data_IF_887780469627
#
_entry.id   IF_887780469627
#
_cell.length_a   1.000
_cell.length_b   1.000
_cell.length_c   1.000
_cell.angle_alpha   90.00
_cell.angle_beta   90.00
_cell.angle_gamma   90.00
#
_symmetry.space_group_name_H-M   'P 1'
#
loop_
_entity.id
_entity.type
_entity.pdbx_description
1 polymer ?
#
# COMPACT_ATOMS: atom_id res chain seq x y z
N UNK A 1 -5.08 -33.38 40.21
CA UNK A 1 -5.78 -32.42 38.79
C UNK A 1 -6.65 -31.00 39.56
N UNK A 2 -6.03 -30.32 39.90
CA UNK A 2 -5.93 -28.50 40.46
C UNK A 2 -7.01 -27.64 39.27
N UNK A 3 -8.47 -27.53 39.84
CA UNK A 3 -9.64 -27.11 39.38
C UNK A 3 -9.03 -25.52 39.29
N UNK A 4 -8.89 -24.94 38.15
CA UNK A 4 -8.44 -23.51 37.89
C UNK A 4 -9.67 -22.59 37.94
N UNK A 5 -9.26 -21.53 39.28
CA UNK A 5 -10.16 -20.61 40.06
C UNK A 5 -11.02 -20.11 38.56
N UNK A 6 -11.76 -20.03 38.04
CA UNK A 6 -12.74 -19.40 37.33
C UNK A 6 -12.39 -18.03 37.59
N UNK A 7 -11.92 -17.42 36.82
CA UNK A 7 -11.71 -15.51 36.49
C UNK A 7 -12.84 -14.76 36.19
N UNK A 8 -13.71 -14.84 37.04
CA UNK A 8 -14.76 -13.70 36.66
C UNK A 8 -14.34 -12.61 35.47
N UNK A 9 -15.70 -12.79 34.41
CA UNK A 9 -15.85 -11.87 33.19
C UNK A 9 -15.92 -10.34 33.19
N UNK A 10 -15.42 -9.38 34.39
CA UNK A 10 -15.49 -8.25 33.90
C UNK A 10 -14.61 -6.96 33.58
N UNK A 11 -15.03 -6.27 33.50
CA UNK A 11 -14.29 -5.26 32.59
C UNK A 11 -12.81 -5.09 33.30
N UNK A 12 -13.11 -5.03 34.91
CA UNK A 12 -11.48 -4.51 35.37
C UNK A 12 -10.57 -5.53 35.34
N UNK A 13 -11.18 -7.28 35.24
CA UNK A 13 -10.69 -8.51 35.14
C UNK A 13 -9.28 -8.74 33.60
N UNK A 14 -10.74 -7.75 32.69
CA UNK A 14 -9.94 -8.07 31.28
C UNK A 14 -9.12 -6.43 31.59
N UNK A 15 -9.29 -5.14 31.67
CA UNK A 15 -8.32 -4.12 31.56
C UNK A 15 -7.07 -4.63 32.62
N UNK A 16 -6.94 -5.07 33.77
CA UNK A 16 -5.74 -5.22 34.34
C UNK A 16 -5.12 -6.61 33.78
N UNK A 17 -5.16 -7.23 32.65
CA UNK A 17 -4.87 -8.41 32.00
C UNK A 17 -4.96 -9.92 33.31
N UNK A 18 -5.52 -9.42 34.20
CA UNK A 18 -6.15 -11.09 34.93
C UNK A 18 -6.73 -12.09 34.21
N UNK A 19 -7.41 -11.75 33.24
CA UNK A 19 -8.55 -12.45 32.10
C UNK A 19 -8.23 -12.09 30.49
N UNK A 20 -7.12 -13.00 30.17
CA UNK A 20 -6.99 -13.12 28.77
C UNK A 20 -5.35 -13.04 28.38
N UNK A 21 -4.44 -12.27 29.33
CA UNK A 21 -2.66 -12.35 29.66
C UNK A 21 -2.04 -13.25 29.87
N UNK A 22 -2.58 -14.98 29.89
CA UNK A 22 -2.25 -15.98 30.48
C UNK A 22 -1.65 -16.59 29.40
N UNK A 23 0.24 -16.95 29.54
CA UNK A 23 0.75 -17.51 28.47
C UNK A 23 0.38 -18.85 28.00
N UNK A 24 -0.16 -19.08 28.96
CA UNK A 24 -0.51 -20.92 28.51
C UNK A 24 -1.85 -20.55 27.24
N UNK A 25 -2.21 -19.41 27.18
CA UNK A 25 -3.41 -19.44 25.83
C UNK A 25 -2.82 -18.60 24.49
N UNK A 26 -1.32 -18.45 24.71
CA UNK A 26 -0.76 -17.85 23.67
C UNK A 26 -0.38 -18.78 22.41
N UNK A 27 -0.38 -18.37 21.41
CA UNK A 27 0.06 -19.20 20.42
C UNK A 27 0.30 -18.31 19.34
N UNK A 28 1.20 -18.70 18.48
CA UNK A 28 1.85 -17.96 16.80
C UNK A 28 0.45 -18.66 16.22
N UNK A 29 -0.26 -17.84 15.30
CA UNK A 29 -1.22 -17.84 14.94
C UNK A 29 -0.72 -18.64 13.79
N UNK A 30 -1.56 -19.90 12.64
CA UNK A 30 -1.05 -20.67 12.05
C UNK A 30 -0.79 -19.44 10.32
N UNK A 31 0.09 -19.81 10.01
CA UNK A 31 -0.03 -19.20 8.54
C UNK A 31 -1.24 -19.03 7.64
N UNK A 32 -1.91 -20.44 7.13
CA UNK A 32 -2.71 -20.13 6.60
C UNK A 32 -4.24 -18.87 7.14
N UNK A 33 -4.24 -18.80 8.28
CA UNK A 33 -4.86 -17.59 9.14
C UNK A 33 -4.46 -16.11 8.90
N UNK A 34 -2.81 -15.92 8.98
CA UNK A 34 -2.24 -14.91 8.12
C UNK A 34 -2.18 -14.61 6.34
N UNK A 35 -2.51 -15.77 5.93
CA UNK A 35 -2.55 -15.29 4.85
C UNK A 35 -3.65 -15.61 4.49
N UNK A 36 -4.64 -15.82 4.36
CA UNK A 36 -6.21 -15.83 4.74
C UNK A 36 -6.84 -13.86 5.15
N UNK A 37 -5.99 -13.45 6.06
CA UNK A 37 -6.03 -12.15 6.37
C UNK A 37 -5.42 -11.21 5.41
N UNK A 38 -4.32 -11.47 4.99
CA UNK A 38 -3.50 -10.73 3.96
C UNK A 38 -3.91 -10.81 2.31
N UNK A 39 -4.87 -12.02 1.88
CA UNK A 39 -6.02 -12.16 1.15
C UNK A 39 -6.96 -10.99 0.67
N UNK A 40 -7.57 -11.26 2.47
CA UNK A 40 -9.40 -10.56 2.62
C UNK A 40 -8.94 -8.54 2.53
N UNK A 41 -7.45 -8.71 2.35
CA UNK A 41 -6.95 -7.15 2.72
C UNK A 41 -6.09 -6.75 1.32
N UNK A 42 -6.25 -7.81 0.78
CA UNK A 42 -5.56 -7.44 -0.85
C UNK A 42 -3.91 -7.18 -0.74
N UNK A 43 -3.39 -7.97 0.48
CA UNK A 43 -1.96 -7.29 0.52
C UNK A 43 -1.72 -8.99 0.61
N UNK A 44 0.01 -8.77 -0.18
CA UNK A 44 0.87 -9.91 -0.64
C UNK A 44 2.02 -9.34 0.20
N UNK A 45 2.66 -10.65 1.03
CA UNK A 45 4.40 -10.41 1.35
C UNK A 45 5.29 -10.31 0.29
N UNK A 46 5.86 -9.68 -0.21
CA UNK A 46 7.36 -9.22 -0.36
C UNK A 46 8.25 -8.93 -0.34
N UNK A 47 9.67 -10.35 -0.81
CA UNK A 47 10.87 -9.99 -0.23
C UNK A 47 11.64 -9.55 -1.02
N UNK A 48 11.91 -7.84 -0.71
CA UNK A 48 12.45 -6.78 -1.34
C UNK A 48 13.76 -7.05 -0.35
N UNK A 49 15.39 -6.53 -0.88
CA UNK A 49 17.02 -5.85 -0.13
C UNK A 49 16.17 -4.43 -0.30
N UNK A 50 16.45 -3.69 0.76
CA UNK A 50 16.93 -1.95 0.95
C UNK A 50 18.06 -1.74 1.47
N UNK A 51 18.74 -0.61 1.18
CA UNK A 51 19.99 -0.46 1.50
C UNK A 51 19.49 -0.06 2.98
N UNK A 52 20.50 -0.17 3.98
CA UNK A 52 20.41 0.25 5.03
C UNK A 52 19.96 2.10 5.81
N UNK A 53 20.76 2.72 5.06
CA UNK A 53 20.28 4.43 5.20
C UNK A 53 19.06 4.61 5.00
N UNK A 54 18.47 4.15 3.85
CA UNK A 54 16.99 4.19 3.34
C UNK A 54 16.52 3.52 4.35
N UNK A 55 16.41 2.69 5.32
CA UNK A 55 15.32 1.91 6.12
C UNK A 55 15.95 2.74 7.37
N UNK A 56 17.20 3.17 7.86
CA UNK A 56 16.84 4.11 9.04
C UNK A 56 16.22 5.70 8.69
N UNK A 57 16.62 6.21 7.02
CA UNK A 57 15.53 7.35 6.96
C UNK A 57 14.33 7.30 7.03
N UNK A 58 13.53 5.87 6.51
CA UNK A 58 12.24 5.53 6.62
C UNK A 58 11.71 5.58 7.92
N UNK A 59 12.55 5.40 9.05
CA UNK A 59 12.67 4.87 10.33
C UNK A 59 12.40 6.72 11.06
N UNK A 60 13.08 7.31 10.91
CA UNK A 60 13.64 8.52 11.24
C UNK A 60 11.99 9.56 10.91
N UNK A 61 11.51 9.40 9.79
CA UNK A 61 10.61 10.02 8.85
C UNK A 61 9.49 9.64 9.96
N UNK A 62 9.58 8.13 9.64
CA UNK A 62 8.35 7.41 10.06
C UNK A 62 7.59 8.19 12.13
N UNK A 63 8.66 8.43 12.88
CA UNK A 63 8.92 8.71 13.81
C UNK A 63 8.26 10.77 14.42
N UNK A 64 8.46 11.20 13.02
CA UNK A 64 8.04 12.49 12.34
C UNK A 64 6.38 12.45 12.53
N UNK A 65 6.19 11.25 11.83
CA UNK A 65 5.00 11.31 11.58
C UNK A 65 4.12 10.40 12.37
N UNK A 66 4.46 10.26 13.49
CA UNK A 66 3.96 9.02 14.38
C UNK A 66 3.32 7.96 13.95
N UNK A 67 3.92 7.48 13.06
CA UNK A 67 3.35 6.35 12.34
C UNK A 67 4.55 5.16 12.21
N UNK A 68 4.31 4.38 11.66
CA UNK A 68 5.02 2.63 11.40
C UNK A 68 5.87 2.95 10.12
N UNK A 69 7.04 2.97 10.02
CA UNK A 69 7.92 2.66 8.99
C UNK A 69 7.50 1.76 7.81
N UNK A 70 6.57 0.96 8.37
CA UNK A 70 6.00 -0.88 7.21
C UNK A 70 4.52 0.25 6.40
N UNK A 71 3.99 0.67 6.97
CA UNK A 71 2.96 1.51 7.00
C UNK A 71 3.41 3.15 5.91
N UNK A 72 4.16 3.80 6.02
CA UNK A 72 4.68 4.97 5.79
C UNK A 72 5.22 3.99 4.13
N UNK A 73 6.80 3.19 4.18
CA UNK A 73 6.68 2.60 3.29
C UNK A 73 5.70 2.61 2.18
N UNK A 74 4.71 1.87 2.71
CA UNK A 74 3.27 1.29 1.66
C UNK A 74 2.93 2.46 0.94
N UNK A 75 2.51 3.71 1.87
CA UNK A 75 1.92 4.51 1.23
C UNK A 75 3.02 5.30 0.12
N UNK A 76 4.24 5.34 0.68
CA UNK A 76 4.89 6.21 -0.49
C UNK A 76 5.19 5.33 -1.59
N UNK A 77 5.29 4.27 -1.52
CA UNK A 77 5.06 3.13 -2.71
C UNK A 77 3.74 3.06 -3.54
N UNK A 78 2.89 3.65 -3.21
CA UNK A 78 1.37 3.72 -3.37
C UNK A 78 1.30 5.11 -4.46
N UNK A 79 1.60 6.30 -3.75
CA UNK A 79 1.92 7.51 -3.90
C UNK A 79 2.73 7.73 -5.12
N UNK A 80 4.23 7.01 -5.28
CA UNK A 80 4.68 6.98 -6.50
C UNK A 80 3.85 5.90 -7.48
N UNK A 81 3.40 4.43 -7.29
CA UNK A 81 3.07 3.98 -8.67
C UNK A 81 1.72 4.53 -8.96
N UNK A 82 0.76 5.40 -8.15
CA UNK A 82 -0.39 6.21 -8.54
C UNK A 82 -0.30 7.32 -9.98
N UNK A 83 0.92 7.98 -9.28
CA UNK A 83 1.21 9.11 -9.69
C UNK A 83 2.27 9.00 -11.43
N UNK A 84 3.27 8.06 -11.11
CA UNK A 84 3.75 7.38 -12.60
C UNK A 84 2.70 6.62 -13.35
N UNK A 85 1.75 6.24 -13.20
CA UNK A 85 0.19 5.04 -14.26
C UNK A 85 -0.39 6.15 -14.41
N UNK A 86 -0.74 7.09 -13.84
CA UNK A 86 -0.94 8.71 -14.50
C UNK A 86 -0.69 9.48 -15.41
N UNK A 87 0.41 9.31 -15.16
CA UNK A 87 1.46 10.50 -16.02
C UNK A 87 1.91 9.66 -17.22
N UNK A 88 1.85 8.36 -17.39
CA UNK A 88 1.92 7.13 -18.40
C UNK A 88 0.83 7.64 -19.54
N UNK A 89 -0.50 7.43 -18.50
CA UNK A 89 -2.06 7.47 -19.65
C UNK A 89 -1.77 8.83 -20.15
N UNK A 90 -1.43 10.01 -19.70
CA UNK A 90 -1.49 11.46 -19.81
C UNK A 90 -0.18 11.34 -21.37
N UNK A 91 0.82 10.66 -21.27
CA UNK A 91 1.48 10.85 -22.21
C UNK A 91 1.28 10.22 -23.46
N UNK A 92 0.39 8.72 -23.08
CA UNK A 92 0.07 7.66 -24.17
C UNK A 92 -1.32 7.99 -24.67
N UNK A 93 -2.16 9.25 -24.01
CA UNK A 93 -2.82 9.73 -24.49
C UNK A 93 -2.80 10.92 -25.43
N UNK A 94 -1.68 11.94 -25.23
CA UNK A 94 -1.14 13.17 -25.87
C UNK A 94 -0.75 12.46 -27.53
N UNK A 95 0.34 11.21 -27.55
CA UNK A 95 0.75 11.05 -28.34
C UNK A 95 -0.23 10.32 -29.72
N UNK A 96 -1.56 9.38 -28.91
CA UNK A 96 -2.52 9.29 -29.99
C UNK A 96 -3.33 10.31 -30.37
N UNK A 97 -3.65 10.97 -30.01
CA UNK A 97 -4.15 12.36 -30.17
C UNK A 97 -3.10 13.11 -30.83
N UNK A 98 -2.16 13.28 -31.39
CA UNK A 98 -1.10 13.85 -31.80
C UNK A 98 -0.74 13.35 -33.38
N UNK A 99 -0.90 11.60 -33.15
CA UNK A 99 -0.89 11.17 -34.43
C UNK A 99 -1.93 11.23 -35.36
N UNK A 100 -3.04 10.97 -34.37
CA UNK A 100 -5.06 11.50 -35.27
C UNK A 100 -4.66 12.69 -35.79
N UNK A 101 -4.41 13.62 -35.05
CA UNK A 101 -4.29 14.93 -36.18
C UNK A 101 -3.07 14.90 -36.84
N UNK A 102 -1.72 14.46 -36.89
CA UNK A 102 -1.00 14.30 -38.03
C UNK A 102 -1.14 13.57 -39.02
N UNK A 103 -1.93 12.67 -39.31
CA UNK A 103 -2.99 11.63 -39.82
C UNK A 103 -4.12 12.97 -40.90
N UNK A 104 -4.95 13.58 -39.88
CA UNK A 104 -5.71 14.65 -40.26
C UNK A 104 -5.57 15.58 -41.39
N UNK A 105 -4.19 15.84 -41.68
CA UNK A 105 -3.73 16.68 -42.59
C UNK A 105 -2.52 16.61 -43.67
N UNK A 106 -2.73 16.43 -44.81
CA UNK A 106 -2.85 18.06 -45.37
C UNK A 106 -3.84 18.31 -46.74
N UNK A 107 -4.81 18.76 -46.04
CA UNK A 107 -5.81 19.38 -47.71
C UNK A 107 -5.14 20.36 -48.44
N UNK A 108 -5.55 19.75 -49.87
CA UNK A 108 -5.06 20.53 -50.94
C UNK A 108 -4.81 22.73 -50.75
N UNK A 109 -3.39 22.68 -50.96
CA UNK A 109 -3.07 24.50 -50.83
C UNK A 109 -4.05 24.82 -52.31
N UNK A 110 -5.01 25.46 -51.93
CA UNK A 110 -6.11 26.01 -52.99
C UNK A 110 -5.35 27.17 -53.64
N UNK A 111 -4.73 27.02 -55.25
CA UNK A 111 -4.06 27.99 -55.63
C UNK A 111 -4.41 29.26 -56.26
N UNK A 112 -4.76 29.89 -55.59
CA UNK A 112 -5.23 31.11 -56.06
C UNK A 112 -4.69 32.03 -57.05
N UNK A 113 -5.50 31.74 -58.37
CA UNK A 113 -4.62 32.04 -59.07
C UNK A 113 -5.11 33.88 -59.77
N UNK A 114 -4.26 34.73 -59.85
CA UNK A 114 -3.93 35.93 -60.23
C UNK A 114 -5.13 36.04 -61.40
N UNK A 115 -5.68 37.35 -61.32
CA UNK A 115 -6.65 37.49 -62.08
C UNK A 115 -7.05 39.24 -61.73
#
# INVERSE_FOLDING_TARGET
MTQAAKIPGTEEAWDNGTLGEDEHYVAVAPKDLQDSVNQSLGMQAISIRLPKDLLEQYKAIAQYHKMGYQPLMREALTRFATSEMKRIVIEVSNERDQAREEQREPGPKARRKAA
#
